data_IF_876346617647
#
_entry.id   IF_876346617647
#
_cell.length_a   1.000
_cell.length_b   1.000
_cell.length_c   1.000
_cell.angle_alpha   90.00
_cell.angle_beta   90.00
_cell.angle_gamma   90.00
#
_symmetry.space_group_name_H-M   'P 1'
#
loop_
_entity.id
_entity.type
_entity.pdbx_description
1 polymer ?
#
# COMPACT_ATOMS: atom_id res chain seq x y z
N UNK A 1 8.59 -0.09 -0.93
CA UNK A 1 7.45 -0.47 0.21
C UNK A 1 9.02 -0.58 1.32
N UNK A 2 8.16 0.04 2.86
CA UNK A 2 9.20 0.31 3.72
C UNK A 2 9.16 -1.48 4.57
N UNK A 3 10.07 -1.97 5.01
CA UNK A 3 10.23 -3.39 6.01
C UNK A 3 9.17 -2.40 6.73
N UNK A 4 7.88 -3.16 7.97
CA UNK A 4 8.36 -3.49 9.27
C UNK A 4 9.08 -4.00 9.93
N UNK A 5 9.86 -3.33 10.95
CA UNK A 5 10.78 -4.30 12.04
C UNK A 5 9.55 -5.63 12.41
N UNK A 6 10.93 -6.88 12.77
CA UNK A 6 10.45 -8.13 13.04
C UNK A 6 10.25 -7.96 14.71
N UNK A 7 9.01 -7.59 15.04
CA UNK A 7 8.23 -7.83 16.06
C UNK A 7 8.40 -9.27 17.23
N UNK A 8 8.22 -9.40 18.03
CA UNK A 8 9.32 -10.74 18.56
C UNK A 8 7.86 -11.87 18.70
N UNK A 9 6.73 -11.70 18.17
CA UNK A 9 5.61 -12.76 17.67
C UNK A 9 5.90 -12.93 16.00
N UNK A 10 6.04 -12.27 15.29
CA UNK A 10 6.75 -12.56 13.94
C UNK A 10 7.97 -13.64 14.11
N UNK A 11 9.07 -13.06 14.54
CA UNK A 11 10.37 -13.97 15.14
C UNK A 11 9.74 -15.11 15.49
N UNK A 12 8.84 -15.39 16.70
CA UNK A 12 8.49 -16.58 16.92
C UNK A 12 8.29 -17.64 15.97
N UNK A 13 7.08 -16.86 14.77
CA UNK A 13 6.31 -17.71 13.53
C UNK A 13 7.40 -18.10 12.82
N UNK A 14 8.62 -16.92 12.67
CA UNK A 14 9.61 -16.94 11.62
C UNK A 14 10.66 -18.40 11.92
N UNK A 15 10.74 -18.18 12.99
CA UNK A 15 11.36 -19.59 13.63
C UNK A 15 10.19 -20.78 13.45
N UNK A 16 9.50 -21.30 14.16
CA UNK A 16 8.62 -22.29 13.13
C UNK A 16 8.59 -22.55 12.31
N UNK A 17 8.25 -21.70 11.40
CA UNK A 17 8.06 -22.06 9.92
C UNK A 17 9.48 -21.91 9.00
N UNK A 18 10.58 -21.71 10.01
CA UNK A 18 11.86 -22.18 9.40
C UNK A 18 12.19 -23.95 8.64
N UNK A 19 11.46 -24.64 10.16
CA UNK A 19 11.72 -26.42 8.91
C UNK A 19 10.18 -26.67 9.91
N UNK A 20 9.48 -27.12 9.03
CA UNK A 20 8.11 -27.54 9.59
C UNK A 20 8.22 -29.20 9.28
N UNK A 21 8.13 -30.06 9.52
CA UNK A 21 8.31 -31.86 9.46
C UNK A 21 6.98 -32.17 9.21
N UNK A 22 6.80 -32.33 8.10
CA UNK A 22 4.97 -32.95 7.92
C UNK A 22 4.91 -34.67 7.77
N UNK A 23 6.48 -34.87 7.63
CA UNK A 23 6.35 -36.61 7.59
C UNK A 23 6.88 -36.96 5.92
N UNK A 24 6.14 -36.39 4.88
CA UNK A 24 6.30 -36.51 3.64
C UNK A 24 7.35 -35.66 2.78
N UNK A 25 7.02 -34.82 4.03
CA UNK A 25 8.07 -33.15 3.01
C UNK A 25 8.07 -32.13 4.18
N UNK A 26 9.19 -31.78 4.14
CA UNK A 26 9.53 -30.14 5.30
C UNK A 26 9.02 -29.12 4.36
N UNK A 27 8.00 -28.80 5.32
CA UNK A 27 7.68 -27.07 4.90
C UNK A 27 8.75 -25.98 5.03
N UNK A 28 8.65 -25.12 4.43
CA UNK A 28 9.60 -23.93 4.99
C UNK A 28 8.84 -22.53 4.62
N UNK A 29 8.58 -21.46 5.49
CA UNK A 29 7.99 -20.58 5.33
C UNK A 29 8.77 -19.31 5.99
N UNK A 30 8.34 -18.25 5.20
CA UNK A 30 8.41 -16.92 6.24
C UNK A 30 7.60 -16.07 5.93
N UNK A 31 7.46 -15.30 7.13
CA UNK A 31 6.44 -14.16 7.21
C UNK A 31 7.06 -12.83 7.14
N UNK A 32 6.78 -11.42 6.08
CA UNK A 32 7.47 -10.34 5.95
C UNK A 32 6.42 -9.48 6.17
N UNK A 33 6.66 -8.57 7.15
CA UNK A 33 5.62 -7.66 6.88
C UNK A 33 6.47 -6.13 6.52
N UNK A 34 5.15 -5.39 5.20
CA UNK A 34 5.57 -4.46 4.63
C UNK A 34 4.34 -3.18 4.30
N UNK A 35 4.94 -2.13 4.66
CA UNK A 35 4.07 -1.01 4.59
C UNK A 35 4.25 -0.26 2.69
N UNK A 36 3.10 0.13 2.00
CA UNK A 36 3.15 0.61 1.36
C UNK A 36 3.47 1.85 1.42
N UNK A 37 4.77 2.58 1.16
CA UNK A 37 5.02 4.50 1.04
C UNK A 37 4.52 4.62 0.11
N UNK A 38 3.32 6.11 0.44
CA UNK A 38 3.07 7.23 -0.65
C UNK A 38 3.71 7.47 -1.66
N UNK A 39 4.80 6.74 -2.06
CA UNK A 39 6.00 7.30 -2.49
C UNK A 39 5.80 7.25 -4.16
N UNK A 40 6.17 8.41 -5.09
CA UNK A 40 6.15 8.37 -6.12
C UNK A 40 6.46 7.06 -7.20
N UNK A 41 6.91 6.39 -6.57
CA UNK A 41 8.02 5.02 -7.55
C UNK A 41 6.85 4.45 -6.79
N UNK A 42 6.33 3.96 -5.78
CA UNK A 42 5.43 2.77 -5.40
C UNK A 42 4.17 3.12 -5.95
N UNK A 43 3.53 4.50 -5.83
CA UNK A 43 2.07 4.79 -7.25
C UNK A 43 2.30 4.70 -8.47
N UNK A 44 4.29 4.74 -9.40
CA UNK A 44 4.05 3.88 -10.67
C UNK A 44 4.44 2.45 -10.86
N UNK A 45 4.45 2.00 -9.91
CA UNK A 45 4.35 0.29 -9.64
C UNK A 45 2.83 0.02 -9.27
N UNK A 46 2.31 0.38 -8.65
CA UNK A 46 0.67 0.17 -8.07
C UNK A 46 0.19 0.65 -9.55
N UNK A 47 0.32 1.71 -10.32
CA UNK A 47 -0.48 1.74 -11.28
C UNK A 47 -0.29 1.03 -12.37
N UNK A 48 0.82 0.70 -12.82
CA UNK A 48 1.36 -0.52 -13.64
C UNK A 48 1.01 -1.66 -13.38
N UNK A 49 0.47 -2.46 -12.23
CA UNK A 49 -0.12 -3.52 -11.82
C UNK A 49 -1.65 -3.61 -11.68
N UNK A 50 -1.94 -2.32 -11.78
CA UNK A 50 -3.77 -2.40 -11.68
C UNK A 50 -3.88 -2.15 -13.77
N UNK A 51 -3.14 -1.70 -14.15
CA UNK A 51 -3.27 -1.57 -15.51
C UNK A 51 -3.09 -3.11 -16.41
N UNK A 52 -1.94 -3.72 -15.90
CA UNK A 52 -1.79 -4.95 -16.06
C UNK A 52 -2.93 -6.04 -15.79
N UNK A 53 -3.43 -5.75 -14.44
CA UNK A 53 -4.71 -6.63 -14.32
C UNK A 53 -6.27 -6.10 -14.80
N UNK A 54 -6.30 -4.90 -14.82
CA UNK A 54 -7.47 -4.41 -16.00
C UNK A 54 -7.02 -5.37 -17.25
N UNK A 55 -6.07 -5.14 -17.94
CA UNK A 55 -5.86 -5.41 -19.24
C UNK A 55 -5.99 -6.92 -19.27
N UNK A 56 -5.61 -7.89 -18.34
CA UNK A 56 -5.62 -9.19 -18.66
C UNK A 56 -6.93 -9.82 -17.76
N UNK A 57 -7.48 -9.28 -16.92
CA UNK A 57 -8.54 -10.18 -16.12
C UNK A 57 -9.80 -9.01 -16.57
N UNK A 58 -9.66 -8.03 -16.95
CA UNK A 58 -11.24 -7.15 -17.70
C UNK A 58 -11.38 -7.00 -19.19
N UNK A 59 -10.18 -7.90 -19.59
CA UNK A 59 -10.66 -7.98 -21.07
C UNK A 59 -10.58 -9.49 -20.96
N UNK A 60 -10.56 -10.20 -20.40
CA UNK A 60 -11.22 -11.74 -19.88
C UNK A 60 -13.43 -11.94 -19.79
N UNK A 61 -13.58 -10.64 -19.22
CA UNK A 61 -15.08 -10.46 -19.48
C UNK A 61 -14.95 -9.55 -20.60
N UNK A 62 -15.97 -10.44 -21.29
CA UNK A 62 -16.77 -9.69 -22.74
C UNK A 62 -17.31 -8.05 -22.69
N UNK A 63 -17.22 -7.73 -24.27
CA UNK A 63 -16.73 -6.29 -23.89
C UNK A 63 -18.56 -5.44 -24.10
N UNK A 64 -18.83 -5.07 -22.88
CA UNK A 64 -19.76 -3.69 -22.88
C UNK A 64 -18.64 -2.47 -22.02
N UNK A 65 -18.37 -1.81 -23.14
CA UNK A 65 -17.42 -0.56 -22.44
C UNK A 65 -18.08 0.47 -21.59
N UNK A 66 -18.42 0.05 -20.27
CA UNK A 66 -19.26 0.82 -19.45
C UNK A 66 -18.33 2.37 -19.11
N UNK A 67 -18.97 3.56 -18.57
CA UNK A 67 -18.16 4.81 -18.74
C UNK A 67 -17.02 4.61 -17.02
N UNK A 68 -17.53 3.81 -16.57
CA UNK A 68 -17.03 2.97 -15.23
C UNK A 68 -15.43 2.67 -15.29
N UNK A 69 -14.45 2.74 -15.91
CA UNK A 69 -13.04 2.80 -15.86
C UNK A 69 -12.57 3.95 -15.73
N UNK A 70 -13.25 5.16 -16.45
CA UNK A 70 -12.52 6.19 -16.29
C UNK A 70 -12.51 6.56 -15.38
N UNK A 71 -13.89 7.08 -14.30
CA UNK A 71 -14.33 7.39 -13.13
C UNK A 71 -13.12 6.82 -12.06
N UNK A 72 -12.82 5.76 -12.00
CA UNK A 72 -11.91 5.26 -10.83
C UNK A 72 -10.66 6.01 -11.11
N UNK A 73 -10.03 6.13 -11.93
CA UNK A 73 -9.18 7.24 -12.20
C UNK A 73 -8.75 8.12 -11.69
N UNK A 74 -10.19 9.12 -12.18
CA UNK A 74 -9.81 10.68 -11.40
C UNK A 74 -10.54 10.76 -9.85
N UNK A 75 -11.46 9.92 -9.64
CA UNK A 75 -11.53 9.52 -7.79
C UNK A 75 -10.18 9.14 -7.36
N UNK A 76 -9.49 8.72 -7.70
CA UNK A 76 -7.74 8.26 -6.94
C UNK A 76 -7.31 9.50 -6.95
N UNK A 77 -7.00 10.08 -8.30
CA UNK A 77 -6.31 11.18 -8.19
C UNK A 77 -6.96 12.49 -7.37
N UNK A 78 -7.94 12.70 -7.11
CA UNK A 78 -8.73 13.14 -6.50
C UNK A 78 -8.57 13.25 -4.89
N UNK A 79 -8.36 12.09 -4.99
CA UNK A 79 -8.21 11.49 -3.02
C UNK A 79 -6.99 11.32 -2.69
N UNK A 80 -5.83 11.71 -3.71
CA UNK A 80 -4.68 11.80 -3.60
C UNK A 80 -4.08 13.29 -3.33
N UNK A 81 -4.99 14.11 -3.89
CA UNK A 81 -4.69 15.61 -3.43
C UNK A 81 -5.49 16.15 -2.26
N UNK A 82 -6.42 15.29 -1.83
CA UNK A 82 -7.40 15.66 -0.96
C UNK A 82 -5.95 15.48 0.58
N UNK A 83 -5.99 14.26 0.36
CA UNK A 83 -4.98 13.92 1.46
C UNK A 83 -3.57 14.68 1.23
N UNK A 84 -3.01 14.97 0.32
CA UNK A 84 -2.15 15.94 0.08
C UNK A 84 -2.33 17.53 0.41
N UNK A 85 -3.54 17.99 0.75
CA UNK A 85 -3.71 19.44 1.29
C UNK A 85 -3.95 18.78 2.74
N UNK A 86 -4.38 18.37 3.01
CA UNK A 86 -4.76 17.94 4.25
C UNK A 86 -3.22 17.39 5.12
N UNK A 87 -2.74 17.26 5.31
CA UNK A 87 -1.13 16.65 5.41
C UNK A 87 -0.31 18.45 5.72
N UNK A 88 -0.97 19.01 4.45
CA UNK A 88 -0.08 20.26 4.88
C UNK A 88 -1.30 21.63 5.24
N UNK A 89 -2.62 21.02 5.66
CA UNK A 89 -2.97 22.30 6.17
C UNK A 89 -2.52 21.73 8.19
N UNK A 90 -2.56 20.80 7.95
CA UNK A 90 -2.46 20.47 10.06
C UNK A 90 -0.98 20.66 10.00
N UNK A 91 0.25 20.81 9.19
CA UNK A 91 1.53 21.05 9.43
C UNK A 91 1.42 22.72 9.52
N UNK A 92 0.90 23.74 8.35
CA UNK A 92 0.75 24.85 8.61
C UNK A 92 -0.21 25.47 10.14
N UNK A 93 -1.41 25.09 10.70
CA UNK A 93 -2.15 25.45 12.16
C UNK A 93 -0.88 24.77 13.13
N UNK A 94 -0.11 23.33 12.85
CA UNK A 94 0.59 22.78 13.89
C UNK A 94 1.85 24.11 14.88
N UNK A 95 1.95 24.78 13.30
CA UNK A 95 3.47 25.51 12.81
C UNK A 95 3.41 27.17 13.51
N UNK A 96 1.59 27.57 13.83
CA UNK A 96 1.27 29.22 13.78
C UNK A 96 0.79 28.58 15.41
N UNK A 97 0.77 27.60 16.16
CA UNK A 97 0.07 27.20 17.63
C UNK A 97 1.70 27.49 17.75
N UNK A 98 2.96 26.90 17.73
CA UNK A 98 3.96 26.98 17.96
C UNK A 98 4.37 28.48 18.12
N UNK A 99 4.20 29.09 17.00
CA UNK A 99 4.21 30.67 17.20
C UNK A 99 3.51 31.52 18.29
N UNK A 100 2.53 30.63 18.87
CA UNK A 100 1.77 31.78 19.28
C UNK A 100 2.04 31.42 20.93
N UNK A 101 2.57 30.48 21.24
CA UNK A 101 3.39 29.74 22.32
C UNK A 101 4.70 30.44 22.88
N UNK A 102 5.23 31.08 21.46
CA UNK A 102 6.29 31.53 22.00
C UNK A 102 5.94 33.50 22.33
N UNK A 103 5.16 33.80 21.85
CA UNK A 103 4.61 35.46 22.65
C UNK A 103 4.21 35.34 24.35
#
# INVERSE_FOLDING_TARGET
>A
MKFLEDTALLASLNNFLSRVDVGECIVKGRAEAYTCKLSKIETKLSRSVEHEFNTTFAAGMSPTGGPGAQNYFHDHEQLHQQLQQQQTEETQQQQQQQQQQQQ
#
